data_IF_379927543836
#
_entry.id   IF_379927543836
#
_cell.length_a   1.000
_cell.length_b   1.000
_cell.length_c   1.000
_cell.angle_alpha   90.00
_cell.angle_beta   90.00
_cell.angle_gamma   90.00
#
_symmetry.space_group_name_H-M   'P 1'
#
loop_
_entity.id
_entity.type
_entity.pdbx_description
1 polymer ?
#
# COMPACT_ATOMS: atom_id res chain seq x y z
N UNK A 1 -6.91 19.52 -18.50
CA UNK A 1 -6.26 19.04 -18.25
C UNK A 1 -6.63 18.88 -16.60
N UNK A 2 -7.37 18.10 -15.75
CA UNK A 2 -7.86 17.15 -14.97
C UNK A 2 -7.11 17.81 -13.51
N UNK A 3 -8.11 18.46 -12.73
CA UNK A 3 -7.69 18.84 -11.66
C UNK A 3 -6.76 17.85 -10.93
N UNK A 4 -5.45 17.84 -10.50
CA UNK A 4 -4.99 17.50 -8.88
C UNK A 4 -5.58 17.60 -8.13
N UNK A 5 -6.12 17.05 -7.48
CA UNK A 5 -7.00 17.01 -6.29
C UNK A 5 -6.31 17.48 -4.85
N UNK A 6 -6.21 18.47 -4.53
CA UNK A 6 -5.58 18.47 -3.23
C UNK A 6 -5.19 17.06 -2.29
N UNK A 7 -3.62 17.52 -2.62
CA UNK A 7 -2.51 16.97 -2.61
C UNK A 7 -2.14 16.19 -0.99
N UNK A 8 -2.54 14.93 -1.23
CA UNK A 8 -1.95 14.06 -0.14
C UNK A 8 -1.23 13.02 -0.73
N UNK A 9 0.20 12.65 -0.02
CA UNK A 9 0.90 11.24 -0.43
C UNK A 9 0.15 10.13 -0.41
N UNK A 10 -0.08 9.38 -0.78
CA UNK A 10 -0.35 7.68 -0.09
C UNK A 10 0.85 6.60 0.15
N UNK A 11 1.12 6.44 0.95
CA UNK A 11 1.98 5.64 1.98
C UNK A 11 2.21 4.09 1.41
N UNK A 12 2.56 3.36 0.67
CA UNK A 12 3.16 1.84 1.21
C UNK A 12 3.92 1.54 2.23
N UNK A 13 3.79 0.51 2.84
CA UNK A 13 4.70 0.43 4.22
C UNK A 13 4.44 -1.59 3.81
N UNK A 14 5.73 -1.49 3.93
CA UNK A 14 6.38 -2.70 3.84
C UNK A 14 7.16 -3.94 4.89
N UNK A 15 6.13 -4.65 6.19
CA UNK A 15 6.64 -5.12 7.38
C UNK A 15 7.22 -6.43 7.03
N UNK A 16 8.39 -6.74 7.50
CA UNK A 16 9.27 -8.32 7.10
C UNK A 16 9.32 -8.99 8.73
N UNK A 17 8.77 -8.06 9.88
CA UNK A 17 8.32 -8.52 11.27
C UNK A 17 10.17 -8.29 11.61
N UNK A 18 11.20 -7.98 10.86
CA UNK A 18 12.34 -7.56 11.81
C UNK A 18 12.35 -6.44 11.27
N UNK A 19 11.92 -5.43 10.44
CA UNK A 19 12.35 -4.12 9.80
C UNK A 19 11.17 -4.03 8.93
N UNK A 20 10.59 -2.65 9.41
CA UNK A 20 9.56 -1.97 8.02
C UNK A 20 10.76 -0.78 7.21
N UNK A 21 9.88 -1.00 5.88
CA UNK A 21 10.60 -0.20 5.00
C UNK A 21 9.24 0.66 4.45
N UNK A 22 9.49 1.91 4.03
CA UNK A 22 8.30 2.31 3.00
C UNK A 22 8.00 3.60 1.82
N UNK A 23 7.42 3.48 0.71
CA UNK A 23 7.75 4.67 0.01
C UNK A 23 6.46 5.72 -0.09
N UNK A 24 6.50 6.32 -0.72
CA UNK A 24 5.17 7.54 -0.65
C UNK A 24 4.90 7.93 -2.16
N UNK A 25 3.71 8.39 -2.73
CA UNK A 25 3.39 9.01 -4.00
C UNK A 25 2.23 9.57 -3.86
N UNK A 26 2.39 10.41 -5.06
CA UNK A 26 0.89 11.22 -4.90
C UNK A 26 0.17 10.04 -6.01
N UNK A 27 0.15 9.15 -6.35
CA UNK A 27 -0.29 8.06 -7.44
C UNK A 27 -0.46 6.52 -6.40
N UNK A 28 -1.56 6.77 -6.08
CA UNK A 28 -1.88 5.63 -5.07
C UNK A 28 -1.91 3.87 -6.20
N UNK A 29 -2.57 4.05 -7.23
CA UNK A 29 -2.25 3.18 -8.29
C UNK A 29 -0.72 2.77 -8.79
N UNK A 30 0.15 3.44 -8.57
CA UNK A 30 1.81 2.90 -8.70
C UNK A 30 2.28 2.56 -7.39
N UNK A 31 1.66 2.70 -6.57
CA UNK A 31 1.88 2.07 -5.15
C UNK A 31 1.21 0.36 -5.42
N UNK A 32 0.76 0.54 -5.38
CA UNK A 32 -0.39 -0.54 -5.51
C UNK A 32 0.24 -2.02 -6.43
N UNK A 33 1.04 -1.23 -7.89
CA UNK A 33 1.26 -2.16 -8.59
C UNK A 33 3.11 -2.15 -8.40
N UNK A 34 4.10 -1.46 -7.62
CA UNK A 34 5.08 -1.98 -7.00
C UNK A 34 4.94 -3.03 -5.98
N UNK A 35 3.70 -2.49 -4.73
CA UNK A 35 3.83 -3.16 -4.00
C UNK A 35 3.71 -4.88 -4.26
N UNK A 36 2.80 -5.28 -5.52
CA UNK A 36 2.10 -6.26 -5.79
C UNK A 36 3.34 -6.72 -6.64
N UNK A 37 4.56 -6.36 -7.17
CA UNK A 37 5.58 -6.54 -7.67
C UNK A 37 6.72 -6.62 -7.10
N UNK A 38 7.33 -6.11 -6.00
CA UNK A 38 7.85 -6.42 -4.92
C UNK A 38 7.16 -7.44 -4.28
N UNK A 39 6.18 -7.53 -3.69
CA UNK A 39 5.55 -8.81 -2.86
C UNK A 39 5.61 -10.20 -3.36
N UNK A 40 5.73 -10.14 -4.68
CA UNK A 40 5.86 -11.43 -5.56
C UNK A 40 7.15 -11.60 -6.24
N UNK A 41 8.33 -10.81 -5.49
CA UNK A 41 9.79 -10.80 -5.95
C UNK A 41 10.43 -11.13 -5.07
N UNK A 42 10.24 -10.88 -3.98
CA UNK A 42 10.99 -10.74 -2.50
C UNK A 42 10.92 -11.74 -1.85
N UNK A 43 12.54 -12.28 -1.67
CA UNK A 43 12.88 -13.44 -1.19
C UNK A 43 12.42 -13.74 0.70
N UNK A 44 12.07 -12.42 1.05
CA UNK A 44 11.09 -12.67 2.53
C UNK A 44 10.35 -12.05 2.24
N UNK A 45 9.41 -12.03 2.04
CA UNK A 45 7.68 -11.61 1.81
C UNK A 45 7.18 -10.87 2.67
N UNK A 46 7.04 -9.33 2.44
CA UNK A 46 6.45 -8.73 3.44
C UNK A 46 4.55 -8.82 3.07
N UNK A 47 4.61 -8.29 4.86
CA UNK A 47 3.07 -7.76 4.25
C UNK A 47 3.22 -6.50 4.24
N UNK A 48 2.27 -6.15 3.53
CA UNK A 48 2.27 -4.83 2.57
C UNK A 48 0.71 -3.89 3.32
N UNK A 49 1.21 -2.43 3.70
CA UNK A 49 -0.18 -1.81 4.14
C UNK A 49 0.26 -1.06 3.19
N UNK A 50 -0.88 0.07 2.73
CA UNK A 50 -0.93 1.20 1.75
C UNK A 50 -2.50 1.86 2.26
N UNK A 51 -1.54 3.24 2.85
CA UNK A 51 -2.52 4.06 3.52
C UNK A 51 -2.71 5.29 2.15
N UNK A 52 -3.73 5.64 2.43
CA UNK A 52 -4.24 7.05 1.77
C UNK A 52 -3.77 8.29 2.84
N UNK A 53 -3.70 9.05 2.16
CA UNK A 53 -2.97 10.76 2.82
C UNK A 53 -3.51 11.23 3.86
N UNK A 54 -4.68 10.69 4.98
CA UNK A 54 -5.17 10.84 6.24
C UNK A 54 -4.44 10.03 7.12
N UNK A 55 -3.38 9.28 6.39
CA UNK A 55 -3.09 8.14 7.35
C UNK A 55 -3.81 6.52 7.62
N UNK A 56 -5.27 6.84 6.75
CA UNK A 56 -6.06 5.52 6.74
C UNK A 56 -5.50 4.23 5.57
N UNK A 57 -5.74 3.26 6.57
CA UNK A 57 -5.30 2.21 5.86
C UNK A 57 -6.37 1.78 4.52
N UNK A 58 -6.01 1.54 4.08
CA UNK A 58 -7.25 1.70 2.64
C UNK A 58 -7.30 -0.03 1.99
N UNK A 59 -5.83 -0.44 1.82
CA UNK A 59 -5.44 -1.55 1.56
C UNK A 59 -4.44 -2.81 2.24
N UNK A 60 -4.48 -3.99 2.12
CA UNK A 60 -3.84 -4.73 2.88
C UNK A 60 -3.22 -5.47 2.04
N UNK A 61 -2.39 -6.32 1.76
CA UNK A 61 -1.60 -7.48 1.44
C UNK A 61 -0.69 -8.58 2.39
N UNK A 62 -1.40 -9.81 3.29
CA UNK A 62 -0.70 -10.92 3.72
C UNK A 62 0.56 -11.16 3.04
N UNK A 63 0.98 -11.58 3.83
CA UNK A 63 2.78 -13.19 2.94
C UNK A 63 2.17 -13.97 2.34
N UNK A 64 0.69 -14.48 2.38
CA UNK A 64 0.48 -15.82 1.57
C UNK A 64 -0.20 -15.20 0.81
N UNK A 65 -0.80 -13.89 0.12
CA UNK A 65 -1.88 -13.39 -0.59
C UNK A 65 -0.85 -13.35 -1.61
N UNK A 66 -1.76 -13.43 -3.30
CA UNK A 66 -1.56 -12.85 -4.12
C UNK A 66 -2.17 -11.30 -4.65
N UNK A 67 -3.35 -10.87 -4.29
CA UNK A 67 -4.45 -9.64 -4.41
C UNK A 67 -4.07 -9.02 -3.20
N UNK A 68 -4.63 -7.87 -3.60
CA UNK A 68 -4.78 -6.45 -2.38
C UNK A 68 -6.35 -6.88 -1.75
N UNK A 69 -6.53 -6.96 -0.35
CA UNK A 69 -7.38 -6.94 0.52
C UNK A 69 -7.72 -5.58 0.24
N UNK A 70 -8.90 -5.14 0.20
CA UNK A 70 -8.95 -3.50 0.34
C UNK A 70 -9.82 -3.56 1.69
N UNK A 71 -9.63 -2.20 2.44
CA UNK A 71 -9.95 -2.44 3.81
C UNK A 71 -11.66 -2.16 3.59
N UNK A 72 -12.61 -2.78 4.26
CA UNK A 72 -13.97 -2.18 3.96
C UNK A 72 -13.99 -1.23 4.60
N UNK A 73 -14.98 -0.21 3.69
CA UNK A 73 -15.17 0.74 3.71
C UNK A 73 -16.63 1.79 4.55
N UNK A 74 -17.17 0.26 5.73
CA UNK A 74 -17.84 0.40 6.20
C UNK A 74 -17.84 0.20 7.21
N UNK A 75 -17.03 0.59 8.42
CA UNK A 75 -17.14 0.85 9.86
C UNK A 75 -16.83 2.08 10.56
N UNK A 76 -18.09 3.28 10.21
CA UNK A 76 -17.99 4.27 10.84
C UNK A 76 -19.81 4.09 11.42
#
# INVERSE_FOLDING_TARGET
MSEVGQGGLFKLVADYGTSESWLQSSNEHTLRMFGKDHHKSAKITPELTLQAPDGSVIATMDHWAYEWKEADKGAA
#
